data_IF_776922691777
#
_entry.id   IF_776922691777
#
_cell.length_a   1.000
_cell.length_b   1.000
_cell.length_c   1.000
_cell.angle_alpha   90.00
_cell.angle_beta   90.00
_cell.angle_gamma   90.00
#
_symmetry.space_group_name_H-M   'P 1'
#
loop_
_entity.id
_entity.type
_entity.pdbx_description
1 polymer ?
#
# COMPACT_ATOMS: atom_id res chain seq x y z
N UNK A 1 -59.00 15.84 84.41
CA UNK A 1 -58.36 16.43 85.77
C UNK A 1 -57.02 15.35 85.67
N UNK A 2 -55.79 16.10 85.91
CA UNK A 2 -54.63 15.42 86.34
C UNK A 2 -53.61 14.98 85.14
N UNK A 3 -52.34 15.56 84.89
CA UNK A 3 -51.25 15.60 84.04
C UNK A 3 -50.36 14.34 84.92
N UNK A 4 -49.67 13.55 83.34
CA UNK A 4 -48.93 13.47 83.72
C UNK A 4 -47.75 13.34 82.64
N UNK A 5 -46.41 14.10 82.63
CA UNK A 5 -45.05 14.23 82.18
C UNK A 5 -44.51 13.22 82.03
N UNK A 6 -44.41 12.92 80.99
CA UNK A 6 -43.41 11.37 80.80
C UNK A 6 -42.10 12.22 79.45
N UNK A 7 -40.69 12.67 80.06
CA UNK A 7 -39.48 12.76 79.75
C UNK A 7 -39.39 11.83 78.62
N UNK A 8 -39.24 12.54 77.61
CA UNK A 8 -38.89 11.26 76.47
C UNK A 8 -37.12 11.37 76.57
N UNK A 9 -36.43 10.39 76.97
CA UNK A 9 -35.12 10.01 76.53
C UNK A 9 -34.80 9.47 75.37
N UNK A 10 -34.68 10.45 74.05
CA UNK A 10 -33.96 9.85 72.96
C UNK A 10 -33.97 11.29 71.88
N UNK A 11 -32.41 11.54 71.69
CA UNK A 11 -31.29 11.52 71.24
C UNK A 11 -30.17 11.32 71.13
N UNK A 12 -29.52 9.93 70.86
CA UNK A 12 -28.06 9.52 70.86
C UNK A 12 -28.06 8.53 69.61
N UNK A 13 -29.05 7.70 68.82
CA UNK A 13 -28.37 6.68 68.13
C UNK A 13 -28.48 7.64 66.60
N UNK A 14 -28.54 8.83 66.33
CA UNK A 14 -28.95 9.03 64.80
C UNK A 14 -27.52 9.66 64.56
N UNK A 15 -26.30 9.64 65.14
CA UNK A 15 -24.97 10.55 64.53
C UNK A 15 -24.03 9.27 64.25
N UNK A 16 -24.48 7.81 64.52
CA UNK A 16 -23.51 7.22 63.56
C UNK A 16 -23.86 6.32 62.87
N UNK A 17 -24.52 6.62 61.48
CA UNK A 17 -25.36 5.80 60.71
C UNK A 17 -25.12 6.65 58.93
N UNK A 18 -24.39 8.40 59.23
CA UNK A 18 -24.16 9.13 58.26
C UNK A 18 -22.86 8.67 57.53
N UNK A 19 -21.54 8.21 57.94
CA UNK A 19 -20.32 8.33 57.82
C UNK A 19 -20.32 6.94 57.39
N UNK A 20 -20.83 6.00 56.39
CA UNK A 20 -20.59 4.69 55.29
C UNK A 20 -21.11 4.81 54.37
N UNK A 21 -21.94 5.93 53.56
CA UNK A 21 -22.54 6.18 52.35
C UNK A 21 -21.63 7.24 51.21
N UNK A 22 -19.89 7.18 51.37
CA UNK A 22 -18.98 8.36 50.81
C UNK A 22 -18.04 7.17 49.99
N UNK A 23 -18.69 5.94 49.97
CA UNK A 23 -17.30 5.27 49.38
C UNK A 23 -18.17 5.28 47.83
N UNK A 24 -17.33 6.21 46.99
CA UNK A 24 -16.90 5.82 45.89
C UNK A 24 -17.91 5.67 44.76
N UNK A 25 -18.83 6.37 43.89
CA UNK A 25 -18.89 6.32 42.72
C UNK A 25 -18.04 6.72 42.16
N UNK A 26 -16.64 6.40 42.14
CA UNK A 26 -15.86 6.37 40.77
C UNK A 26 -17.11 6.31 39.39
N UNK A 27 -16.90 7.39 39.01
CA UNK A 27 -17.94 7.63 37.68
C UNK A 27 -16.31 6.99 36.78
N UNK A 28 -16.40 5.85 36.60
CA UNK A 28 -15.91 5.35 35.40
C UNK A 28 -16.67 6.07 34.53
N UNK A 29 -15.83 6.95 34.09
CA UNK A 29 -16.36 8.00 32.64
C UNK A 29 -15.96 6.52 32.09
N UNK A 30 -16.38 6.16 31.34
CA UNK A 30 -15.85 5.53 29.92
C UNK A 30 -15.29 6.57 29.32
N UNK A 31 -14.00 6.51 29.14
CA UNK A 31 -13.13 7.32 28.18
C UNK A 31 -14.13 6.76 26.44
N UNK A 32 -14.28 7.20 25.96
CA UNK A 32 -15.03 7.14 24.30
C UNK A 32 -13.79 6.74 23.60
N UNK A 33 -13.44 5.59 23.53
CA UNK A 33 -12.11 5.41 22.78
C UNK A 33 -12.01 6.43 21.70
N UNK A 34 -10.94 7.42 21.25
CA UNK A 34 -10.21 7.99 20.04
C UNK A 34 -10.90 6.53 18.73
N UNK A 35 -11.13 7.54 18.10
CA UNK A 35 -11.50 6.20 16.42
C UNK A 35 -10.40 6.92 15.53
N UNK A 36 -9.76 6.47 15.03
CA UNK A 36 -8.48 6.39 13.89
C UNK A 36 -9.45 6.12 12.40
N UNK A 37 -9.51 6.93 11.64
CA UNK A 37 -9.64 6.04 10.18
C UNK A 37 -9.26 6.09 9.25
N UNK A 38 -8.76 5.07 8.88
CA UNK A 38 -8.16 5.32 7.82
C UNK A 38 -8.47 4.57 5.99
N UNK A 39 -8.09 5.21 5.25
CA UNK A 39 -8.37 4.96 3.78
C UNK A 39 -7.32 4.33 3.10
N UNK A 40 -7.47 3.17 2.90
CA UNK A 40 -6.32 2.17 2.32
C UNK A 40 -7.14 1.21 1.16
N UNK A 41 -6.20 0.47 0.90
CA UNK A 41 -5.77 -0.44 -0.39
C UNK A 41 -6.44 -1.95 0.48
N UNK A 42 -7.12 -2.18 -0.05
CA UNK A 42 -7.94 -3.80 0.03
C UNK A 42 -6.65 -4.50 0.79
N UNK A 43 -6.62 -5.31 2.21
CA UNK A 43 -6.24 -5.82 2.75
C UNK A 43 -4.24 -5.63 2.39
N UNK A 44 -3.97 -4.39 2.61
CA UNK A 44 -2.76 -3.74 2.85
C UNK A 44 -2.17 -3.83 4.22
N UNK A 45 -2.86 -3.58 5.59
CA UNK A 45 -2.43 -3.82 6.55
C UNK A 45 -2.77 -4.42 7.54
N UNK A 46 -1.96 -5.30 7.92
CA UNK A 46 -2.07 -6.92 8.55
C UNK A 46 -3.22 -6.70 10.14
N UNK A 47 -4.03 -7.21 10.05
CA UNK A 47 -5.00 -7.00 11.05
C UNK A 47 -4.23 -7.29 12.41
N UNK A 48 -3.10 -8.13 12.49
CA UNK A 48 -2.75 -8.38 13.72
C UNK A 48 -1.86 -6.53 14.45
N UNK A 49 -1.17 -6.15 13.06
CA UNK A 49 -0.58 -4.71 14.01
C UNK A 49 -1.87 -3.31 14.01
N UNK A 50 -3.08 -3.75 13.10
CA UNK A 50 -3.73 -2.45 13.84
C UNK A 50 -4.21 -3.44 15.42
N UNK A 51 -4.66 -4.13 15.65
CA UNK A 51 -4.73 -5.04 16.82
C UNK A 51 -3.73 -4.57 17.97
N UNK A 52 -2.74 -4.53 17.77
CA UNK A 52 -1.43 -4.00 18.38
C UNK A 52 -1.81 -2.73 18.75
N UNK A 53 -1.94 -1.37 17.70
CA UNK A 53 -2.07 -0.39 17.60
C UNK A 53 -2.91 0.44 18.70
N UNK A 54 -4.26 -0.94 18.72
CA UNK A 54 -5.63 -0.19 19.20
C UNK A 54 -5.56 -0.83 20.45
N UNK A 55 -4.58 -2.02 20.86
CA UNK A 55 -4.15 -2.32 22.95
C UNK A 55 -3.16 -1.00 23.22
N UNK A 56 -2.30 -1.17 22.24
CA UNK A 56 -1.13 -0.31 22.79
C UNK A 56 -1.96 1.37 23.07
N UNK A 57 -2.42 1.84 22.32
CA UNK A 57 -2.99 3.67 22.47
C UNK A 57 -4.51 3.47 22.82
N UNK A 58 -5.04 2.40 23.34
CA UNK A 58 -6.52 2.67 23.94
C UNK A 58 -7.73 3.20 23.02
N UNK A 59 -7.38 2.91 21.68
CA UNK A 59 -8.16 3.42 21.04
C UNK A 59 -8.98 2.39 19.95
N UNK A 60 -9.61 2.98 18.63
CA UNK A 60 -10.24 2.35 17.83
C UNK A 60 -9.86 2.74 16.55
N UNK A 61 -9.84 1.52 15.79
CA UNK A 61 -9.32 2.19 14.36
C UNK A 61 -10.54 1.40 13.22
N UNK A 62 -10.71 2.43 11.95
CA UNK A 62 -12.08 2.04 11.03
C UNK A 62 -10.83 2.28 9.89
N UNK A 63 -11.42 1.02 8.96
CA UNK A 63 -10.75 0.94 7.59
C UNK A 63 -11.48 0.66 6.97
N UNK A 64 -11.66 1.95 5.91
CA UNK A 64 -12.36 1.68 4.64
C UNK A 64 -11.30 1.91 3.61
N UNK A 65 -11.50 0.53 2.63
CA UNK A 65 -11.21 0.23 1.44
C UNK A 65 -10.93 0.69 0.06
N UNK A 66 -10.36 1.10 -0.55
CA UNK A 66 -10.67 1.13 -1.87
C UNK A 66 -9.51 0.01 -3.03
N UNK A 67 -9.85 -0.27 -4.75
CA UNK A 67 -9.17 -0.67 -5.07
C UNK A 67 -7.98 -0.53 -6.16
N UNK A 68 -8.69 1.24 -6.95
CA UNK A 68 -7.91 2.32 -7.12
C UNK A 68 -7.38 3.68 -6.88
N UNK A 69 -6.63 4.05 -7.13
CA UNK A 69 -6.21 5.02 -6.77
C UNK A 69 -7.07 6.13 -7.57
N UNK A 70 -7.92 6.11 -8.25
CA UNK A 70 -8.85 7.05 -9.02
C UNK A 70 -10.33 6.83 -8.38
N UNK A 71 -10.62 5.33 -8.02
CA UNK A 71 -11.68 4.98 -7.00
C UNK A 71 -11.60 6.14 -5.35
N UNK A 72 -10.27 5.90 -5.02
CA UNK A 72 -10.13 6.81 -4.05
C UNK A 72 -9.93 7.92 -3.91
N UNK A 73 -9.38 8.64 -5.05
CA UNK A 73 -9.48 10.02 -5.18
C UNK A 73 -11.15 11.04 -5.62
N UNK A 74 -11.65 9.92 -6.51
CA UNK A 74 -13.13 9.97 -6.98
C UNK A 74 -14.17 10.43 -5.75
N UNK A 75 -13.60 9.65 -4.49
CA UNK A 75 -14.94 9.61 -3.47
C UNK A 75 -14.39 10.72 -2.88
N UNK A 76 -13.05 11.17 -2.24
CA UNK A 76 -12.32 12.37 -1.69
C UNK A 76 -12.94 13.59 -2.31
N UNK A 77 -12.76 13.62 -3.50
CA UNK A 77 -13.34 14.38 -4.31
C UNK A 77 -14.96 14.76 -4.30
N UNK A 78 -15.75 13.87 -4.22
CA UNK A 78 -17.16 13.45 -3.99
C UNK A 78 -17.53 13.89 -2.98
N UNK A 79 -16.35 14.24 -1.68
CA UNK A 79 -16.90 15.30 -0.30
C UNK A 79 -16.54 14.42 1.12
N UNK A 80 -16.11 13.00 0.49
CA UNK A 80 -15.99 11.72 1.26
C UNK A 80 -15.22 12.24 2.44
N UNK A 81 -16.08 12.63 3.46
CA UNK A 81 -15.03 13.12 4.50
C UNK A 81 -14.61 12.24 5.97
N UNK A 82 -13.89 12.44 7.00
CA UNK A 82 -13.83 11.86 8.48
C UNK A 82 -13.00 10.72 8.94
N UNK A 83 -12.22 10.08 7.35
CA UNK A 83 -10.83 9.79 7.33
C UNK A 83 -9.63 10.81 7.54
N UNK A 84 -8.80 10.13 8.48
CA UNK A 84 -7.47 10.81 8.73
C UNK A 84 -6.29 10.46 7.90
N UNK A 85 -6.19 9.67 7.93
CA UNK A 85 -4.61 8.99 6.96
C UNK A 85 -5.40 8.15 5.99
N UNK A 86 -5.23 8.12 4.44
CA UNK A 86 -4.95 7.73 3.24
C UNK A 86 -3.51 7.49 2.53
N UNK A 87 -3.87 6.09 1.71
CA UNK A 87 -2.19 5.84 1.14
C UNK A 87 -2.01 5.58 -0.27
N UNK A 88 -2.09 6.78 -0.71
CA UNK A 88 -2.49 6.65 -2.55
C UNK A 88 -0.62 6.36 -2.87
N UNK A 89 -0.72 5.81 -3.67
CA UNK A 89 0.67 5.95 -4.55
C UNK A 89 0.85 7.53 -4.87
N UNK A 90 2.40 7.36 -5.68
CA UNK A 90 3.28 8.71 -5.89
C UNK A 90 2.65 10.01 -6.71
N UNK A 91 2.09 9.13 -8.03
CA UNK A 91 1.40 9.99 -8.75
C UNK A 91 -0.20 10.78 -8.22
N UNK A 92 -0.88 9.93 -7.53
CA UNK A 92 -1.69 10.57 -6.17
C UNK A 92 -1.32 11.72 -5.20
N UNK A 93 -0.70 11.00 -4.54
CA UNK A 93 0.13 11.93 -3.44
C UNK A 93 0.72 13.40 -4.50
N UNK A 94 1.29 13.36 -5.40
CA UNK A 94 1.77 14.87 -5.83
C UNK A 94 0.81 15.11 -6.69
N UNK A 95 -0.44 14.51 -7.05
CA UNK A 95 -1.81 15.68 -7.19
C UNK A 95 -2.24 16.57 -6.23
N UNK A 96 -2.65 15.37 -4.93
CA UNK A 96 -2.84 15.67 -4.15
C UNK A 96 -2.61 17.22 -3.34
N UNK A 97 -0.79 16.57 -3.16
CA UNK A 97 -0.25 17.97 -2.47
C UNK A 97 -0.57 18.91 -3.30
N UNK A 98 -0.39 18.94 -5.03
CA UNK A 98 -0.79 20.27 -5.97
C UNK A 98 -1.98 20.64 -5.39
N UNK A 99 -3.66 20.43 -5.06
CA UNK A 99 -4.42 20.61 -4.87
C UNK A 99 -4.56 20.96 -3.18
N UNK A 100 -3.92 20.85 -2.29
CA UNK A 100 -4.10 21.12 -0.80
C UNK A 100 -4.77 20.07 -0.26
N UNK A 101 -5.01 19.15 -0.44
CA UNK A 101 -5.48 18.08 0.22
C UNK A 101 -4.94 17.53 1.11
N UNK A 102 -3.81 17.41 1.59
CA UNK A 102 -2.83 16.90 2.19
C UNK A 102 -2.61 17.53 3.64
N UNK A 103 -2.47 17.33 4.94
CA UNK A 103 -1.85 18.30 6.45
C UNK A 103 -0.50 17.97 6.06
N UNK A 104 0.12 19.08 6.40
CA UNK A 104 1.97 19.03 6.74
C UNK A 104 1.91 18.07 7.84
N UNK A 105 2.69 17.24 7.75
CA UNK A 105 3.45 16.20 8.75
C UNK A 105 4.61 16.98 9.22
N UNK A 106 4.01 16.60 11.08
CA UNK A 106 5.17 16.93 11.95
C UNK A 106 6.05 16.16 12.28
N UNK A 107 7.45 15.60 11.92
CA UNK A 107 8.25 14.92 11.87
C UNK A 107 8.70 14.59 12.59
N UNK A 108 9.06 15.96 14.23
CA UNK A 108 9.34 15.97 15.30
C UNK A 108 8.63 15.14 16.57
N UNK A 109 6.97 14.47 15.73
CA UNK A 109 6.20 13.75 16.16
C UNK A 109 6.70 12.41 15.73
N UNK A 110 7.49 12.03 14.74
CA UNK A 110 7.48 10.60 13.97
C UNK A 110 8.76 10.37 14.62
N UNK A 111 9.72 9.91 15.35
CA UNK A 111 11.32 9.81 15.60
C UNK A 111 11.53 8.39 14.84
N UNK A 112 10.65 7.27 14.33
CA UNK A 112 10.87 6.65 13.47
C UNK A 112 11.70 7.15 12.26
N UNK A 113 10.95 8.31 12.13
CA UNK A 113 11.15 8.45 10.62
C UNK A 113 12.65 8.22 10.25
N UNK A 114 13.65 8.10 10.67
CA UNK A 114 15.17 8.01 11.27
C UNK A 114 15.32 6.36 10.47
N UNK A 115 14.47 5.25 10.30
CA UNK A 115 14.42 4.64 9.41
C UNK A 115 13.98 4.01 8.31
N UNK A 116 13.57 5.12 7.33
CA UNK A 116 12.84 5.28 6.04
C UNK A 116 14.66 5.53 5.47
N UNK A 117 14.40 4.42 4.67
CA UNK A 117 15.42 4.55 4.04
C UNK A 117 16.16 5.48 2.79
N UNK A 118 16.71 6.44 3.04
CA UNK A 118 17.21 7.34 2.12
C UNK A 118 17.00 7.45 0.65
N UNK A 119 17.77 6.33 0.14
CA UNK A 119 17.14 5.81 -1.41
C UNK A 119 16.04 6.14 -1.88
N UNK A 120 15.14 5.56 -0.56
CA UNK A 120 13.44 5.85 -1.23
C UNK A 120 13.35 7.36 -1.59
N UNK A 121 13.82 8.20 -0.09
CA UNK A 121 13.69 9.24 -0.55
C UNK A 121 13.65 10.58 -1.49
N UNK A 122 15.28 9.82 -2.22
CA UNK A 122 15.35 10.17 -3.49
C UNK A 122 15.00 10.30 -4.27
N UNK A 123 14.21 8.98 -4.55
CA UNK A 123 12.77 8.17 -5.59
C UNK A 123 11.60 8.78 -5.51
N UNK A 124 11.49 9.58 -4.43
CA UNK A 124 10.15 10.18 -4.14
C UNK A 124 10.41 11.93 -4.15
N UNK A 125 10.32 12.12 -5.41
CA UNK A 125 11.04 13.63 -5.68
C UNK A 125 9.79 14.69 -5.76
N UNK A 126 8.42 13.91 -5.29
CA UNK A 126 7.11 14.69 -5.24
C UNK A 126 6.97 15.37 -3.84
N UNK A 127 7.75 14.47 -2.77
CA UNK A 127 7.79 15.06 -1.76
C UNK A 127 9.02 14.55 -0.47
N UNK A 128 10.38 14.56 -1.52
CA UNK A 128 11.74 13.95 -0.70
C UNK A 128 11.96 14.30 0.97
N UNK A 129 11.59 15.44 0.86
CA UNK A 129 11.65 16.15 2.54
C UNK A 129 10.74 14.63 3.36
N UNK A 130 9.64 14.16 3.20
CA UNK A 130 8.44 13.85 3.51
C UNK A 130 7.22 14.81 4.22
N UNK A 131 7.56 15.57 3.84
CA UNK A 131 6.71 17.30 4.29
C UNK A 131 4.91 16.74 4.55
N UNK A 132 4.90 15.73 3.17
CA UNK A 132 3.12 15.58 3.20
C UNK A 132 2.79 13.96 3.54
N UNK A 133 3.77 13.80 3.03
CA UNK A 133 3.83 12.00 2.79
C UNK A 133 4.83 10.94 3.69
N UNK A 134 4.60 10.05 4.33
CA UNK A 134 5.51 8.92 4.52
C UNK A 134 5.53 7.96 3.87
N UNK A 135 6.89 7.59 3.63
CA UNK A 135 6.68 6.35 2.62
C UNK A 135 6.03 4.98 3.40
N UNK A 136 5.36 4.32 2.74
CA UNK A 136 4.51 3.17 3.24
C UNK A 136 5.17 1.61 2.97
N UNK A 137 5.46 1.85 1.85
CA UNK A 137 5.64 0.64 0.68
C UNK A 137 6.19 1.00 -0.77
N UNK A 138 7.42 0.20 -1.23
CA UNK A 138 8.09 0.51 -2.45
C UNK A 138 7.98 -0.75 -3.63
N UNK A 139 7.24 -0.68 -4.43
CA UNK A 139 7.59 -2.27 -5.34
C UNK A 139 7.63 -1.43 -6.62
N UNK A 140 7.54 -3.26 -7.76
CA UNK A 140 7.49 -2.42 -9.17
C UNK A 140 6.90 -3.87 -9.09
N UNK A 141 6.24 -4.22 -10.33
CA UNK A 141 5.26 -5.11 -11.51
C UNK A 141 6.45 -6.11 -12.24
N UNK A 142 6.68 -7.65 -11.93
CA UNK A 142 7.76 -8.19 -12.17
C UNK A 142 7.03 -9.14 -12.87
N UNK A 143 7.90 -10.17 -13.28
CA UNK A 143 8.07 -11.57 -13.89
C UNK A 143 7.37 -12.91 -13.44
N UNK A 144 6.26 -13.66 -12.85
CA UNK A 144 5.94 -14.73 -12.82
C UNK A 144 6.50 -15.98 -13.67
N UNK A 145 6.99 -17.19 -13.24
CA UNK A 145 7.52 -18.11 -14.04
C UNK A 145 7.23 -19.42 -13.71
N UNK A 146 6.48 -20.01 -14.54
CA UNK A 146 6.28 -21.43 -14.08
C UNK A 146 7.72 -22.14 -14.27
N UNK A 147 8.03 -22.41 -13.33
CA UNK A 147 9.53 -23.89 -13.86
C UNK A 147 9.36 -24.85 -14.12
N UNK A 148 8.10 -25.57 -13.92
CA UNK A 148 7.65 -26.62 -14.51
C UNK A 148 7.51 -26.83 -15.83
N UNK A 149 7.27 -25.75 -16.16
CA UNK A 149 6.61 -25.62 -17.66
C UNK A 149 7.36 -24.99 -18.53
N UNK A 150 8.74 -23.94 -18.30
CA UNK A 150 9.53 -22.98 -18.75
C UNK A 150 10.46 -22.97 -18.14
N UNK A 151 11.53 -23.56 -19.24
CA UNK A 151 12.85 -23.48 -19.32
C UNK A 151 13.89 -22.66 -19.69
N UNK A 152 15.40 -22.24 -19.20
CA UNK A 152 16.11 -21.65 -20.32
C UNK A 152 15.40 -20.62 -20.86
N UNK A 153 15.05 -19.32 -19.80
CA UNK A 153 14.83 -17.59 -19.70
C UNK A 153 16.03 -16.76 -19.06
N UNK A 154 16.09 -15.76 -19.82
CA UNK A 154 16.61 -14.66 -19.24
C UNK A 154 15.52 -14.14 -18.14
N UNK A 155 16.02 -13.20 -17.14
CA UNK A 155 15.24 -12.35 -16.32
C UNK A 155 15.12 -11.35 -16.84
N UNK A 156 14.15 -10.83 -18.34
CA UNK A 156 14.02 -9.93 -18.73
C UNK A 156 13.19 -9.53 -19.24
N UNK A 157 12.49 -8.48 -19.36
CA UNK A 157 10.88 -8.74 -20.30
C UNK A 157 11.15 -9.26 -21.81
N UNK A 158 12.21 -9.59 -22.12
CA UNK A 158 11.94 -10.16 -23.76
C UNK A 158 11.52 -11.83 -23.57
N UNK A 159 11.18 -12.15 -22.43
CA UNK A 159 10.18 -12.95 -22.40
C UNK A 159 9.04 -12.97 -22.86
N UNK A 160 8.45 -11.99 -23.24
CA UNK A 160 6.78 -12.19 -23.69
C UNK A 160 7.14 -11.71 -25.35
N UNK A 161 8.48 -11.80 -25.69
CA UNK A 161 8.75 -12.15 -27.26
C UNK A 161 8.61 -13.36 -27.58
N UNK A 162 8.93 -14.25 -26.88
CA UNK A 162 9.16 -15.57 -27.06
C UNK A 162 7.91 -16.53 -27.52
N UNK A 163 7.64 -16.92 -28.76
CA UNK A 163 6.95 -17.57 -29.90
C UNK A 163 6.86 -19.01 -29.64
N UNK A 164 7.59 -19.76 -28.82
CA UNK A 164 7.36 -21.32 -28.26
C UNK A 164 6.38 -21.07 -26.95
N UNK A 165 6.41 -19.88 -26.35
CA UNK A 165 5.66 -19.65 -25.19
C UNK A 165 3.93 -18.64 -25.68
N UNK A 166 3.86 -18.68 -26.82
CA UNK A 166 2.27 -18.11 -27.33
C UNK A 166 1.12 -19.00 -27.27
N UNK A 167 0.35 -17.98 -26.16
CA UNK A 167 -0.92 -18.61 -25.87
C UNK A 167 -0.70 -18.84 -24.14
N UNK A 168 0.22 -18.63 -23.94
CA UNK A 168 0.66 -19.15 -22.49
C UNK A 168 1.17 -17.89 -21.21
N UNK A 169 0.70 -16.41 -22.16
CA UNK A 169 1.24 -15.45 -21.02
C UNK A 169 0.17 -14.42 -21.43
N UNK A 170 0.32 -13.47 -20.05
CA UNK A 170 -0.30 -12.79 -19.84
C UNK A 170 0.53 -11.46 -19.29
N UNK A 171 -0.21 -10.21 -20.04
CA UNK A 171 0.26 -8.90 -18.99
C UNK A 171 -0.73 -8.24 -18.39
N UNK A 172 -0.29 -7.36 -17.63
CA UNK A 172 -1.78 -6.28 -16.71
C UNK A 172 -2.35 -5.97 -17.91
N UNK A 173 -3.66 -5.34 -17.57
CA UNK A 173 -4.41 -4.59 -18.46
C UNK A 173 -4.03 -2.74 -17.67
N UNK A 174 -2.64 -2.72 -17.82
CA UNK A 174 -2.56 -1.42 -16.63
C UNK A 174 -1.44 -0.51 -17.88
N UNK A 175 -1.75 0.50 -18.52
CA UNK A 175 -1.42 1.23 -19.66
C UNK A 175 0.44 1.68 -19.12
N UNK A 176 -0.06 2.20 -17.87
CA UNK A 176 1.57 2.74 -17.27
C UNK A 176 2.55 1.80 -16.69
N UNK A 177 2.16 0.25 -16.49
CA UNK A 177 3.15 -1.07 -16.31
C UNK A 177 3.36 -1.07 -17.46
N UNK A 178 2.75 -1.91 -18.63
CA UNK A 178 3.28 -2.45 -19.78
C UNK A 178 3.89 -1.27 -20.39
N UNK A 179 3.46 0.04 -21.07
CA UNK A 179 3.81 0.83 -21.94
C UNK A 179 5.72 1.05 -20.94
N UNK A 180 5.34 1.36 -19.76
CA UNK A 180 6.84 1.49 -19.04
C UNK A 180 7.68 0.52 -19.06
N UNK A 181 7.44 -0.85 -18.66
CA UNK A 181 8.05 -2.16 -19.19
C UNK A 181 8.63 -1.89 -20.79
N UNK A 182 8.00 -1.56 -21.50
CA UNK A 182 8.36 -1.54 -22.99
C UNK A 182 9.58 -0.53 -23.07
N UNK A 183 9.33 0.97 -22.25
CA UNK A 183 10.35 1.54 -22.64
C UNK A 183 11.64 1.15 -21.57
N UNK A 184 11.26 0.74 -20.20
CA UNK A 184 12.91 0.23 -19.69
C UNK A 184 13.45 -0.62 -20.29
N UNK A 185 12.57 -1.75 -21.07
CA UNK A 185 13.25 -2.86 -22.46
C UNK A 185 14.21 -2.29 -23.20
N UNK A 186 13.59 -0.79 -23.48
CA UNK A 186 14.30 -0.17 -25.08
C UNK A 186 15.53 0.87 -24.25
N UNK A 187 15.80 0.65 -22.84
CA UNK A 187 17.09 1.67 -22.48
C UNK A 187 16.38 3.45 -22.29
N UNK A 188 14.66 3.29 -22.85
CA UNK A 188 14.32 4.32 -22.30
C UNK A 188 13.61 5.19 -21.05
N UNK A 189 13.34 6.22 -20.67
CA UNK A 189 12.39 6.55 -19.65
C UNK A 189 10.89 6.05 -19.19
N UNK A 190 10.67 5.36 -18.30
CA UNK A 190 9.16 4.91 -17.85
C UNK A 190 8.43 5.93 -17.77
N UNK A 191 8.26 7.60 -18.08
CA UNK A 191 7.77 8.40 -18.03
C UNK A 191 7.70 9.56 -19.20
N UNK A 192 9.01 8.72 -20.19
CA UNK A 192 8.85 9.51 -21.75
C UNK A 192 7.98 9.94 -22.33
N UNK A 193 7.52 11.11 -22.75
CA UNK A 193 6.74 11.91 -23.46
C UNK A 193 7.07 12.21 -25.06
N UNK A 194 8.69 11.93 -25.01
CA UNK A 194 8.53 11.64 -26.27
C UNK A 194 7.98 10.25 -27.83
N UNK A 195 7.79 11.38 -28.66
CA UNK A 195 6.87 10.73 -29.40
C UNK A 195 7.54 9.36 -30.40
N UNK A 196 8.85 9.44 -30.55
CA UNK A 196 10.14 8.45 -31.24
C UNK A 196 10.46 6.92 -30.06
N UNK A 197 10.21 7.49 -28.78
CA UNK A 197 10.54 6.50 -27.99
C UNK A 197 8.78 5.55 -27.99
N UNK A 198 7.79 6.76 -27.36
CA UNK A 198 6.65 6.04 -27.35
C UNK A 198 5.65 4.90 -28.40
N UNK A 199 6.62 5.77 -30.16
CA UNK A 199 6.24 4.99 -31.06
C UNK A 199 7.13 3.13 -30.60
N UNK A 200 8.44 3.55 -31.13
CA UNK A 200 9.14 2.49 -30.77
C UNK A 200 8.31 1.36 -29.31
N UNK A 201 7.89 1.78 -28.00
CA UNK A 201 7.59 1.45 -27.03
C UNK A 201 6.11 0.62 -27.76
N UNK A 202 5.58 1.56 -28.36
CA UNK A 202 4.39 0.43 -29.59
C UNK A 202 4.49 -0.63 -30.29
N UNK A 203 5.37 -0.27 -30.95
CA UNK A 203 5.82 -1.11 -31.87
C UNK A 203 6.43 -2.46 -31.41
N UNK A 204 7.32 -2.21 -30.41
CA UNK A 204 7.89 -3.80 -29.44
C UNK A 204 6.47 -4.05 -28.80
N UNK A 205 5.68 -3.51 -28.24
CA UNK A 205 4.16 -4.37 -27.64
C UNK A 205 3.50 -4.90 -28.92
N UNK A 206 3.35 -4.38 -29.89
CA UNK A 206 2.44 -4.53 -30.87
C UNK A 206 2.71 -5.52 -31.24
N UNK A 207 4.30 -5.58 -32.13
CA UNK A 207 4.21 -6.58 -32.70
C UNK A 207 5.51 -8.04 -32.60
N UNK A 208 5.78 -7.59 -31.34
CA UNK A 208 6.84 -8.45 -30.39
C UNK A 208 6.13 -9.23 -29.64
N UNK A 209 5.94 -8.61 -28.36
CA UNK A 209 4.91 -8.96 -26.80
C UNK A 209 3.40 -9.83 -27.01
N UNK A 210 2.59 -8.55 -28.05
CA UNK A 210 0.92 -8.84 -27.77
C UNK A 210 0.61 -10.62 -28.60
N UNK A 211 1.51 -10.52 -29.83
CA UNK A 211 1.24 -11.34 -30.52
C UNK A 211 1.29 -13.07 -30.16
N UNK A 212 1.88 -13.23 -28.49
CA UNK A 212 2.49 -14.21 -27.92
C UNK A 212 1.40 -14.14 -26.81
N UNK A 213 0.85 -13.25 -26.38
CA UNK A 213 -0.18 -13.34 -25.40
C UNK A 213 -1.48 -13.88 -25.66
N UNK A 214 -2.11 -14.52 -24.33
CA UNK A 214 -3.65 -14.58 -24.42
C UNK A 214 -4.18 -13.77 -24.06
N UNK A 215 -4.28 -12.53 -23.70
CA UNK A 215 -4.73 -11.12 -22.84
C UNK A 215 -3.73 -10.29 -22.43
N UNK A 216 -4.06 -9.00 -22.22
CA UNK A 216 -4.48 -8.36 -21.23
C UNK A 216 -5.19 -8.82 -20.26
N UNK A 217 -5.16 -8.74 -18.58
CA UNK A 217 -5.99 -9.12 -17.54
C UNK A 217 -5.40 -8.15 -16.09
N UNK A 218 -6.41 -7.55 -15.81
CA UNK A 218 -6.34 -6.66 -14.91
C UNK A 218 -6.56 -7.09 -13.52
N UNK A 219 -7.01 -7.97 -13.37
CA UNK A 219 -7.12 -8.95 -12.44
C UNK A 219 -7.19 -10.42 -11.75
N UNK A 220 -7.17 -10.86 -13.26
CA UNK A 220 -7.18 -12.83 -12.55
C UNK A 220 -6.16 -12.97 -13.28
N UNK A 221 -4.99 -12.36 -13.41
CA UNK A 221 -3.41 -13.12 -13.84
C UNK A 221 -3.19 -13.65 -12.74
N UNK A 222 -3.18 -13.64 -11.58
CA UNK A 222 -2.35 -14.30 -10.80
C UNK A 222 -3.04 -15.78 -10.07
N UNK A 223 -4.46 -15.83 -10.79
CA UNK A 223 -5.98 -17.19 -10.33
C UNK A 223 -5.45 -17.81 -11.90
N UNK A 224 -4.72 -17.28 -13.02
CA UNK A 224 -4.53 -18.04 -14.13
C UNK A 224 -3.09 -18.82 -14.23
N UNK A 225 -2.19 -18.09 -13.23
CA UNK A 225 -1.19 -18.57 -13.58
C UNK A 225 -1.11 -19.89 -12.62
N UNK A 226 -2.16 -19.76 -11.15
CA UNK A 226 -2.00 -20.58 -10.20
C UNK A 226 -2.85 -22.12 -11.08
N UNK A 227 -3.48 -21.74 -11.70
CA UNK A 227 -4.41 -22.77 -12.15
C UNK A 227 -3.62 -23.55 -13.28
N UNK A 228 -2.15 -22.63 -13.63
CA UNK A 228 -1.54 -23.43 -14.83
C UNK A 228 -1.57 -23.08 -16.44
N UNK A 229 -3.33 -22.26 -16.75
CA UNK A 229 -3.42 -21.47 -18.16
C UNK A 229 -2.90 -20.29 -18.67
N UNK A 230 -1.95 -19.75 -17.50
CA UNK A 230 -1.14 -19.25 -18.05
C UNK A 230 0.37 -20.07 -17.42
N UNK A 231 1.57 -19.69 -18.24
CA UNK A 231 3.03 -19.70 -17.43
C UNK A 231 4.23 -19.25 -17.27
N UNK A 232 3.41 -17.75 -18.17
CA UNK A 232 4.39 -16.39 -17.52
C UNK A 232 3.24 -15.64 -18.00
N UNK A 233 3.55 -14.66 -16.29
CA UNK A 233 2.83 -13.67 -15.90
C UNK A 233 3.62 -12.68 -16.12
N UNK A 234 3.27 -11.00 -16.29
CA UNK A 234 3.74 -9.67 -16.04
C UNK A 234 2.70 -9.48 -14.54
N UNK A 235 3.01 -9.23 -13.16
CA UNK A 235 1.98 -8.66 -12.30
C UNK A 235 3.02 -8.35 -11.07
N UNK A 236 2.02 -8.04 -9.52
CA UNK A 236 2.64 -7.50 -8.71
C UNK A 236 3.04 -9.29 -8.05
N UNK A 237 3.93 -9.46 -6.98
CA UNK A 237 4.29 -10.91 -6.31
C UNK A 237 3.51 -11.00 -5.51
N UNK A 238 2.72 -10.36 -4.68
CA UNK A 238 1.45 -10.68 -4.31
C UNK A 238 0.32 -11.23 -4.80
N UNK A 239 0.32 -10.19 -5.65
CA UNK A 239 -1.32 -11.20 -6.22
C UNK A 239 -1.17 -12.45 -7.10
N UNK A 240 0.52 -12.66 -7.66
CA UNK A 240 0.48 -14.03 -7.88
C UNK A 240 0.27 -14.98 -6.73
N UNK A 241 1.38 -14.94 -5.43
CA UNK A 241 1.71 -16.01 -4.64
C UNK A 241 0.14 -16.03 -4.02
N UNK A 242 -0.68 -14.69 -3.74
CA UNK A 242 -1.99 -15.02 -2.76
C UNK A 242 -2.84 -16.21 -3.46
N UNK A 243 -2.62 -16.38 -4.82
CA UNK A 243 -3.70 -17.64 -5.72
C UNK A 243 -2.69 -19.24 -5.86
N UNK A 244 -1.44 -18.60 -5.61
CA UNK A 244 -0.85 -20.01 -5.94
C UNK A 244 -0.42 -20.52 -4.01
N UNK A 245 -1.05 -22.23 -3.78
CA UNK A 245 -0.66 -22.72 -2.71
C UNK A 245 0.79 -22.94 -2.47
N UNK A 246 0.85 -22.43 -0.82
CA UNK A 246 2.58 -22.14 -0.49
C UNK A 246 3.64 -23.77 -0.68
N UNK A 247 2.80 -24.57 -1.00
CA UNK A 247 3.61 -25.81 -1.58
C UNK A 247 4.11 -25.78 -2.44
N UNK A 248 3.52 -25.24 -3.92
CA UNK A 248 3.76 -24.77 -5.02
C UNK A 248 4.54 -23.87 -5.76
N UNK A 249 5.04 -22.75 -4.00
CA UNK A 249 6.16 -21.48 -4.60
C UNK A 249 7.37 -21.88 -4.83
N UNK A 250 7.69 -23.25 -4.62
CA UNK A 250 9.29 -23.80 -4.91
C UNK A 250 8.86 -23.94 -6.71
N UNK A 251 7.81 -23.58 -7.43
CA UNK A 251 8.18 -23.97 -8.83
C UNK A 251 7.43 -23.03 -9.20
N UNK A 252 7.39 -21.71 -8.85
CA UNK A 252 7.65 -20.70 -9.32
C UNK A 252 8.85 -19.67 -9.40
N UNK A 253 9.38 -18.98 -10.15
CA UNK A 253 10.72 -17.76 -10.19
C UNK A 253 9.99 -16.49 -10.47
N UNK A 254 10.32 -15.87 -9.12
CA UNK A 254 9.26 -14.15 -9.29
C UNK A 254 10.45 -13.37 -9.79
N UNK A 255 10.89 -12.23 -10.33
CA UNK A 255 11.76 -11.73 -10.71
C UNK A 255 11.46 -10.26 -11.29
N UNK A 256 12.13 -9.10 -10.89
CA UNK A 256 11.63 -8.00 -11.54
C UNK A 256 12.87 -8.08 -12.69
N UNK A 257 12.39 -7.73 -14.21
CA UNK A 257 13.74 -7.68 -14.75
C UNK A 257 14.77 -7.30 -15.11
N UNK A 258 15.88 -7.68 -15.51
CA UNK A 258 17.18 -6.64 -15.43
C UNK A 258 16.99 -5.41 -15.95
N UNK A 259 16.15 -4.74 -16.77
CA UNK A 259 15.66 -3.67 -17.50
C UNK A 259 15.46 -2.53 -16.58
N UNK A 260 15.22 -3.08 -14.84
CA UNK A 260 13.89 -2.54 -14.45
C UNK A 260 12.60 -2.32 -15.19
N UNK A 261 11.67 -1.01 -14.63
CA UNK A 261 10.29 -1.10 -15.10
C UNK A 261 9.86 -0.10 -14.25
N UNK A 262 8.12 0.37 -14.03
CA UNK A 262 7.96 1.29 -13.44
C UNK A 262 7.73 0.89 -12.19
N UNK A 263 8.41 2.29 -10.69
CA UNK A 263 8.27 1.90 -9.60
C UNK A 263 6.76 2.55 -8.90
N UNK A 264 6.43 2.03 -7.95
CA UNK A 264 5.70 2.61 -7.18
C UNK A 264 6.25 2.99 -5.95
N UNK A 265 5.48 3.79 -5.35
CA UNK A 265 5.81 4.09 -3.65
C UNK A 265 4.37 4.94 -3.07
N UNK A 266 3.55 3.63 -2.34
CA UNK A 266 2.58 3.88 -1.15
C UNK A 266 2.92 4.86 -0.60
N UNK A 267 2.48 5.63 -0.17
CA UNK A 267 2.67 6.54 1.06
C UNK A 267 1.78 7.03 2.26
N UNK A 268 1.86 7.05 3.59
CA UNK A 268 0.55 7.50 4.20
C UNK A 268 0.94 9.13 4.78
N UNK A 269 -0.37 9.26 3.74
CA UNK A 269 -0.64 10.72 4.16
C UNK A 269 -1.97 11.26 4.78
N UNK A 270 -1.61 12.06 5.57
CA UNK A 270 -2.51 12.76 6.60
C UNK A 270 -3.55 13.93 5.84
N UNK A 271 -4.97 13.44 5.79
CA UNK A 271 -5.98 14.56 5.01
C UNK A 271 -5.97 15.91 5.62
N UNK A 272 -6.31 17.01 4.46
CA UNK A 272 -6.43 17.57 5.10
C UNK A 272 -7.95 18.29 5.84
N UNK A 273 -8.07 18.49 7.13
CA UNK A 273 -8.95 19.07 8.00
C UNK A 273 -9.35 17.24 8.72
N UNK A 274 -8.10 16.14 8.78
CA UNK A 274 -7.98 15.42 9.67
C UNK A 274 -8.70 15.40 11.36
N UNK A 275 -9.46 15.18 11.96
CA UNK A 275 -10.12 15.15 12.97
C UNK A 275 -9.13 14.79 14.14
N UNK A 276 -8.45 13.43 14.02
CA UNK A 276 -7.14 13.10 15.07
C UNK A 276 -5.59 13.24 14.46
N UNK A 277 -5.50 14.21 13.80
CA UNK A 277 -4.22 14.31 13.08
C UNK A 277 -3.26 13.93 14.47
N UNK A 278 -3.09 14.02 15.78
CA UNK A 278 -2.05 13.57 16.55
C UNK A 278 -1.74 12.09 16.38
N UNK A 279 -3.27 11.70 16.47
CA UNK A 279 -3.25 9.83 16.55
C UNK A 279 -2.34 9.72 15.26
N UNK A 280 -2.91 10.52 14.25
CA UNK A 280 -2.53 9.81 12.88
C UNK A 280 -0.98 9.66 12.72
N UNK A 281 -0.48 10.93 12.92
CA UNK A 281 1.00 10.70 13.81
C UNK A 281 1.83 9.97 14.53
N UNK A 282 0.94 9.30 15.73
CA UNK A 282 1.47 8.37 16.18
C UNK A 282 1.51 7.34 15.35
N UNK A 283 0.07 6.92 15.15
CA UNK A 283 0.21 5.90 14.15
C UNK A 283 0.89 5.26 12.93
N UNK A 284 1.77 6.98 12.06
CA UNK A 284 2.49 6.94 11.20
C UNK A 284 3.85 6.40 12.42
N UNK A 285 4.08 6.99 13.11
CA UNK A 285 5.29 6.85 14.09
C UNK A 285 5.36 5.31 14.56
N UNK A 286 4.33 5.01 14.84
CA UNK A 286 3.85 2.90 15.31
C UNK A 286 4.14 2.07 14.12
N UNK A 287 3.72 2.54 12.78
CA UNK A 287 4.21 1.56 11.65
C UNK A 287 5.82 1.55 11.36
N UNK A 288 6.20 2.76 11.80
CA UNK A 288 7.60 3.00 11.05
C UNK A 288 8.59 1.96 12.30
N UNK A 289 8.19 1.54 13.39
CA UNK A 289 8.54 0.40 14.03
C UNK A 289 9.82 -0.36 13.68
N UNK A 290 10.86 -0.91 13.34
CA UNK A 290 11.42 -1.82 12.97
C UNK A 290 10.56 -3.60 12.91
N UNK A 291 9.83 -3.24 14.16
CA UNK A 291 9.43 -4.84 14.83
C UNK A 291 8.19 -4.67 14.15
N UNK A 292 7.13 -3.66 14.04
CA UNK A 292 6.30 -3.52 13.64
C UNK A 292 5.73 -3.97 11.69
N UNK A 293 7.11 -2.96 11.40
CA UNK A 293 7.05 -2.88 10.06
C UNK A 293 7.46 -4.15 9.40
N UNK A 294 8.26 -5.34 9.97
CA UNK A 294 8.28 -6.69 9.73
C UNK A 294 7.39 -7.59 9.69
N UNK A 295 6.21 -6.98 10.60
CA UNK A 295 4.81 -7.66 10.89
C UNK A 295 4.25 -7.61 9.69
N UNK A 296 4.68 -6.19 8.33
CA UNK A 296 4.00 -6.36 7.55
C UNK A 296 4.57 -6.71 6.19
N UNK A 297 5.79 -6.69 6.25
CA UNK A 297 6.99 -7.50 4.62
C UNK A 297 6.41 -8.85 5.10
N UNK A 298 6.41 -9.12 6.44
CA UNK A 298 6.00 -10.87 6.49
C UNK A 298 5.20 -11.76 5.94
N UNK A 299 3.65 -10.13 6.33
CA UNK A 299 2.43 -10.85 5.95
C UNK A 299 2.52 -11.13 4.36
N UNK A 300 3.12 -10.04 3.90
CA UNK A 300 3.28 -10.04 2.25
C UNK A 300 4.39 -10.81 1.31
N UNK A 301 5.49 -11.37 2.55
CA UNK A 301 6.52 -11.86 1.76
C UNK A 301 7.47 -10.65 0.77
N UNK A 302 7.46 -9.26 1.33
CA UNK A 302 7.83 -8.41 0.74
C UNK A 302 9.63 -7.82 1.14
N UNK A 303 10.22 -7.25 0.08
CA UNK A 303 11.55 -7.05 0.89
C UNK A 303 11.28 -5.66 1.53
N UNK A 304 12.71 -5.98 2.88
CA UNK A 304 12.27 -4.25 3.32
C UNK A 304 13.37 -3.62 2.70
N UNK A 305 12.25 -2.54 1.62
CA UNK A 305 12.92 -1.60 0.52
C UNK A 305 12.94 -0.25 1.42
N UNK A 306 11.77 0.08 2.49
CA UNK A 306 11.05 1.26 2.88
C UNK A 306 12.06 1.50 4.43
N UNK A 307 11.87 0.30 5.10
CA UNK A 307 12.42 0.09 6.34
C UNK A 307 13.57 -0.57 6.57
N UNK A 308 14.58 -0.43 6.23
CA UNK A 308 15.49 -1.63 5.96
C UNK A 308 16.09 -2.06 7.35
N UNK A 309 15.59 -1.47 8.62
CA UNK A 309 15.88 -1.59 9.79
C UNK A 309 14.82 -3.09 10.04
N UNK A 310 13.70 -3.05 9.76
CA UNK A 310 12.98 -4.02 9.42
C UNK A 310 12.92 -5.13 9.16
N UNK A 311 14.36 -5.53 8.26
CA UNK A 311 14.83 -7.10 7.66
C UNK A 311 15.39 -7.56 8.77
N UNK A 312 16.21 -7.09 9.78
CA UNK A 312 16.62 -7.58 11.06
C UNK A 312 15.74 -8.51 12.01
N UNK A 313 14.11 -7.87 11.85
CA UNK A 313 12.97 -8.47 12.21
C UNK A 313 12.35 -9.91 11.55
N UNK A 314 12.36 -9.65 10.21
CA UNK A 314 11.69 -10.32 9.41
C UNK A 314 11.59 -11.80 9.41
N UNK A 315 10.86 -12.54 9.21
CA UNK A 315 11.20 -13.87 9.46
C UNK A 315 11.03 -14.94 8.73
N UNK A 316 10.24 -14.34 7.36
CA UNK A 316 9.73 -15.01 5.81
C UNK A 316 10.55 -14.20 5.22
N UNK A 317 11.01 -15.31 4.17
CA UNK A 317 11.70 -15.40 3.05
C UNK A 317 11.22 -14.57 2.07
N UNK A 318 11.78 -13.22 1.37
CA UNK A 318 11.19 -12.75 0.60
C UNK A 318 10.98 -13.27 -0.90
N UNK A 319 10.02 -12.55 -1.37
CA UNK A 319 9.61 -13.24 -3.19
C UNK A 319 10.67 -12.41 -4.17
N UNK A 320 10.98 -11.05 -3.81
CA UNK A 320 12.33 -10.78 -4.07
C UNK A 320 12.91 -9.74 -3.11
N UNK A 321 14.07 -9.66 -3.86
CA UNK A 321 15.09 -8.43 -3.60
C UNK A 321 14.79 -6.72 -3.50
N UNK A 322 15.59 -6.33 -2.99
CA UNK A 322 15.13 -4.70 -2.67
C UNK A 322 16.22 -4.31 -3.86
N UNK A 323 17.40 -4.34 -3.74
CA UNK A 323 17.86 -4.10 -4.96
C UNK A 323 17.63 -4.58 -6.29
N UNK A 324 16.73 -5.92 -6.35
CA UNK A 324 16.10 -5.86 -8.23
C UNK A 324 14.96 -4.39 -8.01
N UNK A 325 14.98 -3.47 -7.55
CA UNK A 325 14.22 -2.45 -7.46
C UNK A 325 15.33 -1.30 -8.12
N UNK A 326 16.76 -1.34 -8.21
CA UNK A 326 17.25 -0.48 -8.08
C UNK A 326 17.34 0.36 -9.93
N UNK A 327 17.12 -0.73 -10.55
CA UNK A 327 16.82 0.11 -12.13
C UNK A 327 15.25 0.08 -12.76
N UNK A 328 14.80 0.27 -11.22
CA UNK A 328 13.11 0.63 -12.20
C UNK A 328 13.19 2.07 -11.80
N UNK A 329 12.14 2.87 -12.63
CA UNK A 329 12.08 4.42 -12.38
C UNK A 329 10.47 4.37 -11.76
N UNK A 330 10.71 5.75 -10.86
CA UNK A 330 9.45 5.89 -10.50
C UNK A 330 8.25 6.74 -10.94
N UNK A 331 6.82 6.05 -11.32
CA UNK A 331 6.11 6.46 -12.39
C UNK A 331 5.50 8.09 -11.53
N UNK A 332 5.85 9.07 -12.54
CA UNK A 332 5.05 10.56 -12.14
C UNK A 332 3.93 10.69 -12.80
N UNK A 333 3.32 11.89 -11.94
CA UNK A 333 2.02 12.57 -12.88
C UNK A 333 2.66 12.66 -14.50
N UNK A 334 2.03 12.43 -15.46
CA UNK A 334 2.11 12.76 -16.67
C UNK A 334 1.43 14.05 -17.32
N UNK A 335 0.67 14.38 -16.30
CA UNK A 335 -0.27 15.59 -16.32
C UNK A 335 -1.07 15.43 -17.65
N UNK A 336 -1.06 16.70 -18.63
CA UNK A 336 -1.69 16.44 -19.94
C UNK A 336 -0.62 15.43 -20.85
N UNK A 337 0.16 15.17 -20.69
CA UNK A 337 0.84 13.84 -21.18
C UNK A 337 0.25 12.52 -21.36
N UNK A 338 -0.63 12.32 -20.03
CA UNK A 338 -1.42 11.30 -19.96
C UNK A 338 -2.24 10.62 -21.22
N UNK A 339 -3.00 11.69 -22.05
CA UNK A 339 -3.56 11.53 -22.88
C UNK A 339 -2.56 10.93 -23.92
N UNK A 340 -1.22 10.96 -24.22
CA UNK A 340 -0.43 10.15 -25.62
C UNK A 340 -0.57 9.01 -25.03
N UNK A 341 -0.36 8.68 -23.71
CA UNK A 341 -0.90 6.90 -23.18
C UNK A 341 -2.02 6.33 -23.70
N UNK A 342 -3.13 6.89 -23.05
CA UNK A 342 -4.14 6.32 -23.53
C UNK A 342 -4.79 5.69 -24.61
N UNK A 343 -4.47 7.13 -25.61
CA UNK A 343 -4.18 6.91 -26.92
C UNK A 343 -3.50 5.71 -28.01
N UNK A 344 -2.00 5.35 -27.40
CA UNK A 344 -1.54 4.66 -27.47
C UNK A 344 -1.72 3.09 -26.82
N UNK A 345 -2.22 3.50 -25.93
CA UNK A 345 -2.90 2.04 -25.08
C UNK A 345 -3.84 1.19 -25.78
N UNK A 346 -4.95 2.55 -26.03
CA UNK A 346 -6.25 2.25 -27.07
C UNK A 346 -5.64 1.44 -28.84
N UNK A 347 -4.51 1.86 -29.16
CA UNK A 347 -3.96 1.27 -30.12
C UNK A 347 -3.81 -0.13 -29.70
N UNK A 348 -3.12 -0.36 -28.99
CA UNK A 348 -2.36 -1.58 -28.68
C UNK A 348 -3.28 -2.62 -28.12
N UNK A 349 -4.47 -2.16 -27.65
CA UNK A 349 -5.23 -2.72 -27.55
C UNK A 349 -6.64 -3.31 -28.19
N UNK A 350 -6.38 -2.39 -29.15
CA UNK A 350 -7.65 -2.81 -30.03
C UNK A 350 -7.12 -2.71 -31.54
N UNK A 351 -6.11 -2.85 -32.19
CA UNK A 351 -5.22 -3.45 -33.33
C UNK A 351 -5.17 -4.68 -33.37
N UNK A 352 -5.87 -5.25 -34.71
CA UNK A 352 -5.42 -6.80 -34.97
C UNK A 352 -3.99 -6.79 -35.45
#
# INVERSE_FOLDING_TARGET
MKNKRYISLAPLCILLGILFFYTGCTKCTQRKNKTLYLFNWTYYTPDSVIAQFEKEFGVDVKIDSYASNEEMFAKLLAGAYGYDIVFPSQDYTAIMIKLGMLEKIDLTKIPNNIYVNPEVLKKATYDSTMKYSVPYYMGAAGVAVNKTKVANYDKSWDIFARTDLKGRMCMMDDMREVIGDALAFLGKPVNSLDDADLYAAERLIADKWKPNLVKFDAEGFGKSFASGDFWVVQGYAEAVFAEVPENKWGNVDFFIPKEGGPLYIDSMCILKGARNYDLALEFINFILRPEIYAQFLDTFHFPSSVNLKAGEFQKTPTLYTSEALENCQIKEDLAEGLEKYNTLWQKIRFTD
#
